data_IF_781930211925
#
_entry.id   IF_781930211925
#
_cell.length_a   1.000
_cell.length_b   1.000
_cell.length_c   1.000
_cell.angle_alpha   90.00
_cell.angle_beta   90.00
_cell.angle_gamma   90.00
#
_symmetry.space_group_name_H-M   'P 1'
#
loop_
_entity.id
_entity.type
_entity.pdbx_description
1 polymer ?
#
# COMPACT_ATOMS: atom_id res chain seq x y z
N UNK A 1 -10.71 -11.88 -0.66
CA UNK A 1 -10.59 -12.76 -1.99
C UNK A 1 -9.20 -12.89 -1.85
N UNK A 2 -8.33 -12.89 -1.13
CA UNK A 2 -7.11 -13.38 -1.03
C UNK A 2 -6.13 -11.87 -1.91
N UNK A 3 -6.68 -10.80 -2.78
CA UNK A 3 -5.91 -9.91 -3.15
C UNK A 3 -4.86 -9.18 -2.74
N UNK A 4 -4.01 -8.43 -3.22
CA UNK A 4 -2.71 -7.53 -2.89
C UNK A 4 -2.95 -6.25 -3.56
N UNK A 5 -3.03 -5.36 -2.82
CA UNK A 5 -3.95 -3.96 -2.97
C UNK A 5 -2.12 -2.80 -2.19
N UNK A 6 -1.53 -2.45 -3.42
CA UNK A 6 -0.63 -0.94 -3.02
C UNK A 6 -0.79 0.11 -3.50
N UNK A 7 -0.49 1.08 -3.44
CA UNK A 7 -0.72 2.28 -3.69
C UNK A 7 1.01 3.13 -3.69
N UNK A 8 1.32 3.30 -4.53
CA UNK A 8 2.60 4.59 -4.75
C UNK A 8 2.49 5.87 -5.13
N UNK A 9 3.49 6.59 -5.03
CA UNK A 9 3.58 7.52 -5.02
C UNK A 9 4.64 7.51 -6.62
N UNK A 10 5.73 7.25 -6.36
CA UNK A 10 6.85 7.30 -8.01
C UNK A 10 6.41 5.99 -8.87
N UNK A 11 5.66 4.66 -7.97
CA UNK A 11 5.34 3.31 -8.92
C UNK A 11 6.66 2.43 -8.50
N UNK A 12 8.31 3.11 -7.69
CA UNK A 12 8.97 2.39 -7.94
C UNK A 12 8.95 0.76 -7.32
N UNK A 13 8.31 1.13 -6.18
CA UNK A 13 8.26 0.06 -5.21
C UNK A 13 6.80 -1.07 -5.31
N UNK A 14 5.61 -0.38 -5.65
CA UNK A 14 4.86 -1.58 -6.94
C UNK A 14 5.78 -1.95 -7.98
N UNK A 15 6.36 -1.42 -9.04
CA UNK A 15 7.07 -2.47 -10.06
C UNK A 15 7.98 -2.89 -9.40
N UNK A 16 8.68 -3.50 -8.37
CA UNK A 16 9.48 -4.28 -8.15
C UNK A 16 8.26 -5.45 -7.16
N UNK A 17 7.34 -4.99 -6.28
CA UNK A 17 6.12 -6.17 -6.18
C UNK A 17 5.92 -6.55 -7.48
N UNK A 18 5.59 -6.17 -8.48
CA UNK A 18 5.02 -7.03 -9.54
C UNK A 18 5.70 -7.56 -10.38
N UNK A 19 7.23 -7.51 -10.74
CA UNK A 19 8.51 -7.85 -11.33
C UNK A 19 9.48 -7.25 -11.22
N UNK A 20 10.19 -7.56 -10.24
CA UNK A 20 11.81 -6.88 -10.41
C UNK A 20 12.46 -8.49 -9.59
N UNK A 21 12.50 -8.18 -8.04
CA UNK A 21 13.56 -9.64 -7.50
C UNK A 21 13.00 -10.86 -7.72
N UNK A 22 14.68 -11.67 -7.84
CA UNK A 22 14.59 -12.89 -8.12
C UNK A 22 13.46 -13.88 -6.98
N UNK A 23 13.35 -13.34 -6.06
CA UNK A 23 12.56 -13.81 -5.28
C UNK A 23 11.85 -12.51 -4.54
N UNK A 24 10.54 -12.39 -4.46
CA UNK A 24 9.83 -11.19 -3.39
C UNK A 24 9.45 -12.10 -2.20
N UNK A 25 9.54 -11.75 -0.78
CA UNK A 25 9.11 -12.06 0.30
C UNK A 25 7.75 -10.90 1.05
N UNK A 26 6.68 -11.00 0.89
CA UNK A 26 5.90 -9.86 1.78
C UNK A 26 5.65 -10.57 3.08
N UNK A 27 5.98 -9.67 4.11
CA UNK A 27 5.71 -10.11 5.71
C UNK A 27 4.74 -9.01 5.91
N UNK A 28 3.32 -9.41 6.16
CA UNK A 28 2.39 -8.67 6.23
C UNK A 28 1.63 -8.56 7.87
N UNK A 29 1.24 -8.03 8.28
CA UNK A 29 0.96 -8.21 9.37
C UNK A 29 -0.85 -7.79 9.91
N UNK A 30 -1.32 -8.74 10.56
CA UNK A 30 -2.91 -8.65 10.83
C UNK A 30 -3.55 -6.96 10.74
N UNK A 31 -2.96 -6.19 11.06
CA UNK A 31 -3.87 -4.77 10.80
C UNK A 31 -3.66 -4.47 9.62
N UNK A 32 -3.42 -5.36 8.38
CA UNK A 32 -4.07 -4.96 6.93
C UNK A 32 -4.10 -5.81 6.46
N UNK A 33 -5.05 -6.73 6.62
CA UNK A 33 -6.30 -7.64 6.21
C UNK A 33 -7.71 -7.25 6.62
N UNK A 34 -7.87 -7.37 5.96
CA UNK A 34 -9.52 -6.06 5.35
C UNK A 34 -10.23 -7.05 4.51
N UNK A 35 -11.67 -7.18 4.40
CA UNK A 35 -12.64 -7.78 4.25
C UNK A 35 -13.18 -7.79 2.56
N UNK A 36 -12.34 -6.66 1.95
CA UNK A 36 -12.76 -6.36 0.53
C UNK A 36 -11.84 -5.66 0.34
N UNK A 37 -11.79 -4.85 -1.20
CA UNK A 37 -11.46 -4.28 -1.84
C UNK A 37 -11.35 -2.59 -1.39
N UNK A 38 -12.69 -2.07 -1.54
CA UNK A 38 -13.43 -1.13 -1.19
C UNK A 38 -12.29 -0.76 0.53
N UNK A 39 -12.63 -1.75 1.00
CA UNK A 39 -11.86 -1.30 2.94
C UNK A 39 -10.44 -1.19 2.82
N UNK A 40 -9.86 -1.77 1.89
CA UNK A 40 -8.22 -2.22 1.56
C UNK A 40 -8.13 -0.73 0.80
N UNK A 41 -8.62 -0.16 0.00
CA UNK A 41 -8.65 1.55 -1.00
C UNK A 41 -8.61 2.26 0.46
N UNK A 42 -9.84 2.22 1.13
CA UNK A 42 -10.13 2.66 2.23
C UNK A 42 -9.02 3.48 3.39
N UNK A 43 -8.13 2.30 3.79
CA UNK A 43 -7.04 1.72 4.78
C UNK A 43 -5.85 2.39 4.40
N UNK A 44 -5.50 2.40 3.21
CA UNK A 44 -4.19 2.61 2.35
C UNK A 44 -4.23 3.99 2.57
N UNK A 45 -5.61 4.70 2.19
CA UNK A 45 -5.92 6.25 1.76
C UNK A 45 -6.07 6.62 3.12
N UNK A 46 -6.57 6.30 4.19
CA UNK A 46 -6.88 7.14 5.45
C UNK A 46 -6.12 6.55 6.60
N UNK A 47 -5.35 5.49 6.49
CA UNK A 47 -4.70 5.09 7.48
C UNK A 47 -3.22 5.35 7.08
N UNK A 48 -2.55 4.61 5.98
CA UNK A 48 -1.76 4.22 5.50
C UNK A 48 -0.96 5.66 5.00
N UNK A 49 -1.76 6.12 4.08
CA UNK A 49 -0.92 7.23 3.01
C UNK A 49 -0.67 8.49 4.29
N UNK A 50 -1.76 8.87 4.82
CA UNK A 50 -1.49 10.08 6.31
C UNK A 50 -0.50 10.11 7.39
N UNK A 51 -0.22 8.59 7.62
CA UNK A 51 0.87 8.53 8.41
C UNK A 51 2.75 8.56 7.71
N UNK A 52 2.40 8.07 6.35
CA UNK A 52 3.76 8.10 5.65
C UNK A 52 3.93 9.46 5.55
N UNK A 53 2.89 10.09 4.72
CA UNK A 53 3.24 11.99 4.66
C UNK A 53 3.33 12.01 5.91
N UNK A 54 2.80 11.96 6.76
CA UNK A 54 3.62 12.74 8.23
C UNK A 54 5.10 12.45 8.25
N UNK A 55 5.64 10.84 8.26
CA UNK A 55 7.13 10.38 8.57
C UNK A 55 7.91 11.17 7.00
N UNK A 56 7.22 11.37 6.08
CA UNK A 56 8.27 12.02 5.17
C UNK A 56 7.96 13.28 5.00
N UNK A 57 7.54 13.98 5.74
CA UNK A 57 7.71 15.77 5.92
C UNK A 57 6.81 15.96 4.80
N UNK A 58 5.92 15.28 4.04
CA UNK A 58 5.45 15.91 2.77
C UNK A 58 3.96 16.52 3.05
N UNK A 59 3.95 17.69 2.96
CA UNK A 59 2.63 18.70 3.22
C UNK A 59 1.39 18.24 2.39
N UNK A 60 0.99 17.74 2.73
CA UNK A 60 -0.13 16.99 2.40
C UNK A 60 -1.36 17.37 3.24
N UNK A 61 -2.74 17.12 2.48
CA UNK A 61 -3.67 17.72 3.49
C UNK A 61 -3.98 16.62 4.44
N UNK A 62 -3.60 14.82 4.21
CA UNK A 62 -3.84 14.09 5.35
C UNK A 62 -2.84 13.95 5.87
N UNK A 63 -1.30 14.39 5.94
CA UNK A 63 -0.76 14.92 6.56
C UNK A 63 -1.15 14.93 8.09
N UNK A 64 -1.57 16.61 7.55
CA UNK A 64 -2.29 17.18 8.87
C UNK A 64 -3.53 16.50 9.73
N UNK A 65 -4.88 16.31 8.93
CA UNK A 65 -5.89 15.74 9.02
C UNK A 65 -5.88 14.52 9.38
N UNK A 66 -5.02 13.30 9.16
CA UNK A 66 -5.31 12.48 9.79
C UNK A 66 -5.92 11.27 9.23
N UNK A 67 -6.54 12.08 7.75
CA UNK A 67 -7.52 10.76 6.93
C UNK A 67 -7.75 11.71 5.34
N UNK A 68 -8.06 10.87 4.62
CA UNK A 68 -8.24 11.08 3.09
C UNK A 68 -9.32 12.42 2.94
N UNK A 69 -8.75 13.43 1.75
CA UNK A 69 -9.30 14.28 1.81
C UNK A 69 -9.44 13.95 0.16
N UNK A 70 -8.80 13.41 -0.33
CA UNK A 70 -8.92 13.19 -2.27
C UNK A 70 -7.83 14.23 -2.78
N UNK A 71 -6.83 14.69 -2.04
CA UNK A 71 -5.78 15.69 -2.54
C UNK A 71 -5.20 15.52 -3.79
N UNK A 72 -5.52 16.41 -4.88
CA UNK A 72 -4.65 17.14 -6.35
C UNK A 72 -4.12 16.58 -6.56
N UNK A 73 -3.56 16.10 -7.78
CA UNK A 73 -1.78 15.59 -8.50
C UNK A 73 -0.89 16.71 -7.95
N UNK A 74 -0.87 18.08 -7.47
CA UNK A 74 0.07 18.97 -6.78
C UNK A 74 1.00 18.20 -6.10
N UNK A 75 0.35 17.62 -5.02
CA UNK A 75 0.70 16.97 -3.62
C UNK A 75 0.63 15.67 -3.38
N UNK A 76 -0.69 14.73 -3.95
CA UNK A 76 -0.85 13.65 -4.11
C UNK A 76 0.57 12.51 -4.07
N UNK A 77 0.44 11.64 -3.30
CA UNK A 77 1.44 10.65 -3.01
C UNK A 77 0.49 9.31 -3.22
N UNK A 78 -0.91 8.76 -3.82
CA UNK A 78 -1.66 7.91 -4.03
C UNK A 78 -1.73 8.16 -5.49
N UNK A 79 -0.55 8.10 -6.39
CA UNK A 79 -0.66 7.60 -7.61
C UNK A 79 -0.35 6.76 -8.79
N UNK A 80 -0.20 5.54 -8.27
CA UNK A 80 0.27 4.47 -8.75
C UNK A 80 -0.84 3.29 -8.01
N UNK A 81 -2.05 2.89 -8.34
CA UNK A 81 -2.61 1.52 -7.51
C UNK A 81 -2.38 0.44 -8.05
N UNK A 82 -2.13 -0.25 -7.89
CA UNK A 82 -1.94 -1.97 -7.81
C UNK A 82 -2.93 -3.02 -7.44
N UNK A 83 -3.92 -3.06 -7.84
CA UNK A 83 -4.66 -4.34 -7.50
C UNK A 83 -3.89 -6.29 -8.43
N UNK A 84 -3.15 -7.08 -7.32
CA UNK A 84 -3.00 -8.44 -7.89
C UNK A 84 -3.94 -9.75 -7.34
N UNK A 85 -4.63 -9.72 -8.22
CA UNK A 85 -5.53 -10.84 -8.12
C UNK A 85 -4.94 -11.93 -7.84
N UNK A 86 -3.84 -12.58 -8.67
CA UNK A 86 -3.30 -13.76 -8.55
C UNK A 86 -1.25 -13.20 -8.37
N UNK A 87 -0.76 -14.40 -8.41
CA UNK A 87 0.97 -14.23 -8.34
C UNK A 87 1.33 -14.60 -9.97
N UNK A 88 2.15 -13.15 -10.00
CA UNK A 88 2.77 -13.12 -11.60
C UNK A 88 3.45 -14.21 -11.83
N UNK A 89 3.81 -14.69 -13.09
CA UNK A 89 4.09 -16.21 -13.38
C UNK A 89 5.36 -15.83 -12.94
N UNK A 90 6.22 -15.26 -13.71
CA UNK A 90 7.59 -14.95 -13.57
C UNK A 90 8.37 -13.99 -12.31
N UNK A 91 7.18 -13.77 -11.18
CA UNK A 91 7.91 -13.69 -9.64
C UNK A 91 7.18 -14.07 -9.19
N UNK A 92 8.59 -15.30 -7.92
CA UNK A 92 8.37 -15.99 -7.24
C UNK A 92 7.67 -15.09 -6.10
N UNK A 93 6.86 -16.00 -5.47
CA UNK A 93 6.39 -15.13 -4.26
C UNK A 93 6.27 -15.85 -2.79
N UNK A 94 6.99 -15.32 -1.76
CA UNK A 94 6.53 -15.68 -0.54
C UNK A 94 5.61 -14.96 0.41
N UNK A 95 4.09 -15.62 0.67
CA UNK A 95 3.75 -14.62 1.88
C UNK A 95 3.53 -14.75 2.84
N UNK A 96 3.77 -14.18 4.29
CA UNK A 96 4.02 -14.64 5.13
C UNK A 96 2.89 -13.48 6.66
N UNK A 97 2.19 -14.25 6.54
CA UNK A 97 0.96 -13.71 7.77
C UNK A 97 1.35 -13.43 9.51
N UNK A 98 1.65 -12.44 9.82
CA UNK A 98 1.97 -12.59 11.16
C UNK A 98 0.36 -12.06 12.27
N UNK A 99 0.14 -12.10 13.23
CA UNK A 99 -0.29 -12.20 14.10
C UNK A 99 -0.46 -10.63 15.07
N UNK A 100 0.91 -9.71 14.63
CA UNK A 100 1.56 -8.35 15.15
C UNK A 100 1.71 -7.18 14.19
N UNK A 101 0.70 -6.06 14.77
CA UNK A 101 0.88 -5.28 13.87
C UNK A 101 2.31 -4.98 13.24
N UNK A 102 1.99 -4.68 12.10
CA UNK A 102 3.23 -4.46 11.36
C UNK A 102 2.86 -2.98 10.87
N UNK A 103 4.19 -1.96 10.51
CA UNK A 103 4.42 -0.61 9.80
C UNK A 103 2.64 0.17 10.43
N UNK A 104 1.85 0.74 9.39
CA UNK A 104 0.55 1.10 9.09
C UNK A 104 -0.14 0.64 8.90
#
# INVERSE_FOLDING_TARGET
DGRMVNIDGMGNRVAAAIYGPSHIVAVIGANKIVPDLDNALWRIKNVAAPQNTRRLGIKTPCASLGHCTDCGPAVSICRVTTIMDYRPPAAPYTVILTPINLGY
#
